data_IF_511717737929
#
_entry.id   IF_511717737929
#
_cell.length_a   1.000
_cell.length_b   1.000
_cell.length_c   1.000
_cell.angle_alpha   90.00
_cell.angle_beta   90.00
_cell.angle_gamma   90.00
#
_symmetry.space_group_name_H-M   'P 1'
#
loop_
_entity.id
_entity.type
_entity.pdbx_description
1 polymer ?
#
# COMPACT_ATOMS: atom_id res chain seq x y z
N UNK A 1 -0.13 -31.39 29.75
CA UNK A 1 -0.08 -30.62 30.88
C UNK A 1 -0.33 -29.27 31.02
N UNK A 2 -1.00 -28.45 30.54
CA UNK A 2 -0.78 -26.90 30.69
C UNK A 2 0.18 -26.60 31.94
N UNK A 3 1.27 -26.21 31.98
CA UNK A 3 1.99 -25.70 33.00
C UNK A 3 1.90 -24.43 33.75
N UNK A 4 1.01 -23.93 34.20
CA UNK A 4 1.05 -22.86 34.71
C UNK A 4 2.25 -22.03 35.17
N UNK A 5 2.89 -20.88 35.09
CA UNK A 5 3.32 -20.19 35.90
C UNK A 5 3.38 -19.82 37.43
N UNK A 6 4.36 -20.09 38.29
CA UNK A 6 4.33 -19.39 39.87
C UNK A 6 4.23 -18.01 39.50
N UNK A 7 3.70 -17.17 40.54
CA UNK A 7 3.57 -15.50 40.68
C UNK A 7 5.34 -15.54 40.34
N UNK A 8 6.29 -16.28 41.04
CA UNK A 8 7.88 -15.40 41.53
C UNK A 8 8.10 -15.72 39.98
N UNK A 9 8.05 -16.79 39.30
CA UNK A 9 8.54 -17.07 37.66
C UNK A 9 8.01 -15.87 36.99
N UNK A 10 6.78 -15.52 36.82
CA UNK A 10 5.95 -14.50 36.22
C UNK A 10 6.84 -13.50 36.16
N UNK A 11 7.05 -12.78 37.65
CA UNK A 11 7.56 -11.33 37.98
C UNK A 11 9.12 -11.60 37.80
N UNK A 12 9.66 -12.75 37.82
CA UNK A 12 11.04 -12.98 36.94
C UNK A 12 11.04 -12.61 35.47
N UNK A 13 9.89 -13.06 34.74
CA UNK A 13 9.85 -12.97 33.33
C UNK A 13 9.95 -11.77 33.22
N UNK A 14 8.95 -10.82 33.41
CA UNK A 14 8.82 -9.52 33.25
C UNK A 14 9.73 -8.54 33.57
N UNK A 15 10.56 -8.88 34.95
CA UNK A 15 11.61 -8.17 34.76
C UNK A 15 12.80 -8.13 34.39
N UNK A 16 13.19 -9.89 33.87
CA UNK A 16 14.23 -9.81 32.88
C UNK A 16 13.94 -9.39 31.52
N UNK A 17 12.93 -9.34 30.81
CA UNK A 17 12.20 -8.71 30.15
C UNK A 17 12.13 -7.09 29.87
N UNK A 18 12.12 -6.17 31.21
CA UNK A 18 12.37 -5.32 31.62
C UNK A 18 14.33 -4.88 31.13
N UNK A 19 15.25 -5.27 31.94
CA UNK A 19 16.35 -5.35 32.76
C UNK A 19 17.54 -5.87 31.81
N UNK A 20 16.74 -6.92 31.26
CA UNK A 20 18.10 -7.99 30.89
C UNK A 20 18.64 -8.31 31.53
N UNK A 21 19.08 -8.58 32.57
CA UNK A 21 19.55 -9.10 33.89
C UNK A 21 19.28 -9.79 34.28
N UNK A 22 19.66 -10.92 34.45
CA UNK A 22 19.02 -12.09 35.07
C UNK A 22 19.21 -12.45 37.02
N UNK A 23 20.09 -11.46 37.17
CA UNK A 23 20.60 -11.61 38.99
C UNK A 23 19.48 -10.84 39.00
N UNK A 24 19.60 -9.32 39.20
CA UNK A 24 18.86 -8.54 39.29
C UNK A 24 17.07 -8.62 39.07
N UNK A 25 16.66 -9.29 37.80
CA UNK A 25 15.35 -9.88 37.40
C UNK A 25 15.31 -10.78 38.69
N UNK A 26 15.99 -11.44 38.92
CA UNK A 26 15.57 -12.82 40.45
C UNK A 26 15.50 -12.23 41.69
N UNK A 27 16.46 -10.99 41.93
CA UNK A 27 16.52 -10.14 43.09
C UNK A 27 14.65 -9.21 43.21
N UNK A 28 14.58 -8.56 42.10
CA UNK A 28 12.98 -7.90 42.05
C UNK A 28 11.70 -9.28 42.10
N UNK A 29 12.01 -10.54 41.46
CA UNK A 29 11.16 -11.32 42.00
C UNK A 29 11.56 -12.39 43.15
N UNK A 30 11.91 -11.97 43.92
CA UNK A 30 11.91 -12.11 45.34
C UNK A 30 12.38 -13.00 45.67
N UNK A 31 13.10 -13.62 45.04
CA UNK A 31 14.42 -15.30 45.31
C UNK A 31 15.39 -14.32 46.25
N UNK A 32 15.88 -15.33 47.20
CA UNK A 32 17.05 -14.97 47.93
C UNK A 32 18.20 -14.50 47.25
N UNK A 33 18.41 -13.20 47.73
CA UNK A 33 19.66 -12.45 47.00
C UNK A 33 20.76 -13.39 47.25
N UNK A 34 21.34 -13.95 47.85
CA UNK A 34 22.59 -14.93 48.43
C UNK A 34 22.59 -15.71 47.49
N UNK A 35 21.50 -16.30 46.32
CA UNK A 35 21.32 -17.17 45.24
C UNK A 35 20.70 -16.74 43.63
N UNK A 36 20.63 -15.24 43.87
CA UNK A 36 19.86 -14.73 42.67
C UNK A 36 20.39 -14.60 41.13
N UNK A 37 21.84 -14.80 41.26
CA UNK A 37 22.41 -14.96 40.04
C UNK A 37 22.54 -16.30 39.87
N UNK A 38 22.83 -17.73 40.80
CA UNK A 38 22.56 -18.85 40.39
C UNK A 38 20.80 -19.00 39.81
N UNK A 39 19.67 -18.29 40.66
CA UNK A 39 18.41 -18.92 40.19
C UNK A 39 18.08 -18.03 39.21
N UNK A 40 18.69 -16.86 38.57
CA UNK A 40 18.32 -16.39 37.53
C UNK A 40 19.29 -17.15 36.06
N UNK A 41 19.90 -17.59 36.21
CA UNK A 41 20.98 -18.56 35.50
C UNK A 41 20.23 -19.77 34.94
N UNK A 42 19.50 -20.75 35.98
CA UNK A 42 18.49 -21.82 35.85
C UNK A 42 17.22 -21.40 35.71
N UNK A 43 16.60 -20.26 35.61
CA UNK A 43 15.57 -20.04 35.46
C UNK A 43 15.53 -19.64 33.67
N UNK A 44 16.60 -19.41 33.21
CA UNK A 44 16.66 -19.26 31.64
C UNK A 44 16.53 -20.27 31.18
N UNK A 45 17.19 -21.53 31.72
CA UNK A 45 17.09 -22.47 30.84
C UNK A 45 16.06 -23.40 31.34
N UNK A 46 15.07 -22.89 32.01
CA UNK A 46 13.85 -23.98 32.26
C UNK A 46 12.60 -23.24 30.83
N UNK A 47 12.19 -24.28 30.47
CA UNK A 47 11.43 -24.33 28.61
C UNK A 47 10.28 -23.02 29.04
N UNK A 48 9.58 -23.39 30.80
CA UNK A 48 8.39 -22.54 30.73
C UNK A 48 8.73 -21.22 31.00
N UNK A 49 10.00 -20.95 31.16
CA UNK A 49 10.24 -19.33 31.55
C UNK A 49 10.79 -18.64 29.90
N UNK A 50 11.57 -19.91 28.63
CA UNK A 50 11.90 -19.42 27.42
C UNK A 50 10.47 -19.27 27.12
N UNK A 51 9.77 -19.85 27.35
CA UNK A 51 8.35 -19.47 26.15
C UNK A 51 7.36 -18.64 26.54
N UNK A 52 7.75 -18.03 27.97
CA UNK A 52 6.69 -16.66 28.58
C UNK A 52 7.67 -15.38 27.98
N UNK A 53 9.20 -15.51 27.86
CA UNK A 53 10.16 -14.25 27.46
C UNK A 53 9.86 -14.24 25.62
N UNK A 54 9.20 -15.32 25.22
CA UNK A 54 9.18 -15.46 23.72
C UNK A 54 8.00 -14.52 23.62
N UNK A 55 6.90 -14.83 24.51
CA UNK A 55 5.49 -14.58 24.33
C UNK A 55 5.68 -13.05 24.34
N UNK A 56 5.85 -12.65 25.36
CA UNK A 56 7.25 -11.27 25.83
C UNK A 56 7.23 -10.45 24.16
N UNK A 57 8.03 -11.14 24.13
CA UNK A 57 8.68 -10.25 22.75
C UNK A 57 8.19 -10.75 21.70
N UNK A 58 7.13 -11.28 21.34
CA UNK A 58 6.17 -11.76 20.36
C UNK A 58 4.76 -10.69 20.43
N UNK A 59 4.33 -10.19 21.54
CA UNK A 59 3.70 -9.32 21.83
C UNK A 59 4.17 -7.45 21.78
N UNK A 60 5.33 -7.56 22.35
CA UNK A 60 6.06 -5.93 21.47
C UNK A 60 6.50 -5.92 20.34
N UNK A 61 6.78 -7.28 19.64
CA UNK A 61 7.06 -7.30 18.21
C UNK A 61 5.46 -6.90 17.47
N UNK A 62 4.35 -7.71 17.53
CA UNK A 62 3.30 -7.46 17.21
C UNK A 62 2.81 -5.78 17.75
N UNK A 63 2.79 -5.58 19.11
CA UNK A 63 2.52 -4.28 19.00
C UNK A 63 3.17 -3.12 18.26
N UNK A 64 4.30 -3.48 17.67
CA UNK A 64 5.27 -2.55 17.39
C UNK A 64 5.32 -1.97 15.38
N UNK A 65 4.66 -3.53 14.97
CA UNK A 65 4.48 -3.41 13.96
C UNK A 65 2.82 -3.87 13.19
N UNK A 66 2.82 -2.53 12.55
CA UNK A 66 1.28 -2.01 12.25
C UNK A 66 0.79 -3.59 11.16
N UNK A 67 -0.46 -3.53 12.07
CA UNK A 67 -0.85 -4.65 11.31
C UNK A 67 -1.53 -4.48 9.96
N UNK A 68 -1.73 -5.38 9.14
CA UNK A 68 -2.25 -5.51 7.60
C UNK A 68 -3.87 -4.87 7.87
N UNK A 69 -4.55 -5.07 8.62
CA UNK A 69 -5.55 -4.51 8.82
C UNK A 69 -5.71 -3.28 9.24
N UNK A 70 -4.11 -2.74 10.13
CA UNK A 70 -3.84 -1.49 11.24
C UNK A 70 -3.95 -0.35 9.48
N UNK A 71 -2.96 -1.11 8.72
CA UNK A 71 -2.63 -0.30 7.63
C UNK A 71 -3.89 -0.10 6.76
N UNK A 72 -4.87 -0.73 6.26
CA UNK A 72 -5.91 -0.65 5.78
C UNK A 72 -6.60 0.20 6.18
N UNK A 73 -6.73 0.60 7.70
CA UNK A 73 -7.92 1.68 8.05
C UNK A 73 -7.10 2.78 7.73
N UNK A 74 -5.85 2.76 8.27
CA UNK A 74 -4.82 4.15 7.88
C UNK A 74 -4.93 4.88 6.40
N UNK A 75 -4.77 3.45 5.83
CA UNK A 75 -4.95 4.39 4.16
C UNK A 75 -6.87 4.18 3.95
N UNK A 76 -7.98 3.84 4.78
CA UNK A 76 -9.38 4.19 4.60
C UNK A 76 -9.43 5.82 4.95
N UNK A 77 -8.67 5.97 6.09
CA UNK A 77 -8.91 7.47 6.74
C UNK A 77 -8.35 8.49 5.44
N UNK A 78 -7.23 8.13 4.85
CA UNK A 78 -6.58 8.99 3.71
C UNK A 78 -7.06 8.74 2.60
N UNK A 79 -7.88 8.01 2.56
CA UNK A 79 -8.85 8.18 1.12
C UNK A 79 -10.30 8.89 1.48
N UNK A 80 -10.47 9.02 2.96
CA UNK A 80 -12.07 9.40 3.21
C UNK A 80 -12.08 10.75 3.92
N UNK A 81 -10.28 11.47 3.93
CA UNK A 81 -11.02 12.70 4.66
C UNK A 81 -11.15 13.99 3.78
N UNK A 82 -11.96 14.74 4.15
CA UNK A 82 -12.36 15.77 3.27
C UNK A 82 -12.08 17.43 4.27
N UNK A 83 -11.63 18.16 3.49
CA UNK A 83 -11.10 19.79 4.05
C UNK A 83 -11.99 19.76 5.32
N UNK A 84 -13.20 19.85 4.44
CA UNK A 84 -14.64 20.92 5.22
C UNK A 84 -14.36 20.17 6.96
N UNK A 85 -14.10 18.83 6.81
CA UNK A 85 -13.84 17.89 8.44
C UNK A 85 -13.37 19.10 9.65
N UNK A 86 -12.42 19.37 9.31
CA UNK A 86 -11.46 20.21 9.60
C UNK A 86 -11.78 21.89 10.36
N UNK A 87 -12.91 22.69 8.71
CA UNK A 87 -12.65 23.65 8.80
C UNK A 87 -14.13 24.03 9.95
N UNK A 88 -13.51 24.95 10.33
CA UNK A 88 -15.18 25.59 11.83
C UNK A 88 -14.78 26.91 11.48
N UNK A 89 -16.49 27.62 12.33
CA UNK A 89 -16.21 29.29 12.02
C UNK A 89 -15.43 29.71 12.73
N UNK A 90 -13.97 29.81 12.95
CA UNK A 90 -13.47 29.86 13.93
C UNK A 90 -11.83 29.92 12.91
N UNK A 91 -11.91 28.94 12.04
CA UNK A 91 -10.81 28.53 10.89
C UNK A 91 -10.46 27.22 10.96
N UNK A 92 -9.50 27.01 10.81
CA UNK A 92 -8.75 25.01 10.78
C UNK A 92 -8.88 24.75 12.22
N UNK A 93 -9.47 23.94 12.29
CA UNK A 93 -9.56 22.94 13.82
C UNK A 93 -8.98 21.72 13.36
N UNK A 94 -8.21 21.17 14.04
CA UNK A 94 -7.45 19.33 13.66
C UNK A 94 -7.32 19.48 15.34
N UNK A 95 -8.28 18.07 15.89
CA UNK A 95 -8.23 18.00 17.07
C UNK A 95 -8.36 16.49 16.92
N UNK A 96 -7.91 15.34 18.16
CA UNK A 96 -8.18 14.06 17.95
C UNK A 96 -9.53 13.33 17.87
N UNK A 97 -10.30 14.06 18.18
CA UNK A 97 -11.99 13.65 17.85
C UNK A 97 -11.84 14.06 16.16
N UNK A 98 -11.46 15.21 15.69
CA UNK A 98 -11.74 15.37 14.07
C UNK A 98 -11.94 13.79 13.32
N UNK A 99 -12.77 14.11 12.69
CA UNK A 99 -12.65 12.42 11.55
C UNK A 99 -11.91 12.68 10.62
N UNK A 100 -11.11 11.13 10.71
CA UNK A 100 -9.82 10.77 9.50
C UNK A 100 -8.44 11.66 9.99
N UNK A 101 -8.63 12.07 11.15
CA UNK A 101 -7.03 12.68 11.33
C UNK A 101 -5.84 12.46 11.32
N UNK A 102 -5.73 10.64 10.84
CA UNK A 102 -4.62 10.60 10.65
C UNK A 102 -4.43 10.72 9.40
N UNK A 103 -5.10 11.10 8.30
CA UNK A 103 -4.67 11.76 7.06
C UNK A 103 -4.17 13.07 6.89
N UNK A 104 -4.22 13.65 8.41
CA UNK A 104 -3.41 15.01 7.89
C UNK A 104 -2.02 14.80 7.86
N UNK A 105 -1.37 15.81 6.89
CA UNK A 105 -0.12 15.50 6.53
C UNK A 105 0.96 16.79 7.43
N UNK A 106 0.35 17.88 7.44
CA UNK A 106 0.91 19.36 7.60
C UNK A 106 -0.22 19.85 7.89
N UNK A 107 0.05 20.61 9.23
CA UNK A 107 -0.92 21.93 9.94
C UNK A 107 0.29 23.08 9.87
N UNK A 108 -0.01 24.27 9.28
CA UNK A 108 0.93 25.69 9.65
C UNK A 108 0.33 26.83 9.79
N UNK A 109 0.59 27.12 10.83
CA UNK A 109 0.09 28.66 11.48
C UNK A 109 0.91 29.97 11.26
N UNK A 110 0.44 30.77 10.59
CA UNK A 110 1.69 32.00 10.48
C UNK A 110 0.74 33.18 10.85
N UNK A 111 0.74 34.11 11.52
CA UNK A 111 0.63 35.47 12.19
C UNK A 111 0.98 36.56 11.64
N UNK A 112 0.08 37.10 10.71
CA UNK A 112 0.54 38.15 9.54
C UNK A 112 0.09 39.47 10.29
N UNK A 113 0.76 40.67 10.30
CA UNK A 113 0.18 41.67 10.78
C UNK A 113 0.42 42.57 9.06
N UNK A 114 -0.84 42.92 8.72
CA UNK A 114 -1.17 43.37 7.02
C UNK A 114 -0.52 44.92 7.08
N UNK A 115 -0.74 45.93 8.13
CA UNK A 115 -0.78 47.07 8.48
C UNK A 115 -0.17 47.88 9.77
N UNK A 116 0.97 48.37 9.22
CA UNK A 116 1.91 49.11 10.67
C UNK A 116 0.34 49.56 11.79
N UNK A 117 0.29 48.43 12.82
CA UNK A 117 -0.28 48.83 14.09
C UNK A 117 -1.58 48.24 13.86
N UNK A 118 -2.18 47.42 13.15
CA UNK A 118 -3.03 46.58 12.46
C UNK A 118 -3.58 45.27 13.40
N UNK A 119 -4.50 44.78 13.50
CA UNK A 119 -4.82 43.43 14.01
C UNK A 119 -4.09 42.58 13.44
N UNK A 120 -3.37 41.40 14.28
CA UNK A 120 -2.78 40.27 13.68
C UNK A 120 -3.79 39.70 13.58
N UNK A 121 -3.59 38.74 12.07
CA UNK A 121 -4.14 38.11 11.05
C UNK A 121 -4.04 36.40 11.61
N UNK A 122 -4.12 35.44 11.63
CA UNK A 122 -3.83 34.22 12.03
C UNK A 122 -4.27 33.86 10.85
N UNK A 123 -3.05 32.42 10.12
CA UNK A 123 -3.53 32.13 8.52
C UNK A 123 -2.97 30.88 9.22
N UNK A 124 -3.75 30.01 8.81
CA UNK A 124 -4.17 28.33 8.98
C UNK A 124 -3.78 27.66 7.96
N UNK A 125 -2.84 26.73 7.66
CA UNK A 125 -2.71 26.24 6.17
C UNK A 125 -2.90 24.60 6.59
N UNK A 126 -4.27 23.93 6.11
CA UNK A 126 -4.00 22.41 6.57
C UNK A 126 -3.56 21.82 4.79
N UNK A 127 -2.88 20.49 5.13
CA UNK A 127 -2.38 19.42 4.25
C UNK A 127 -3.27 18.02 3.87
N UNK A 128 -3.27 17.53 3.52
CA UNK A 128 -3.98 16.12 3.63
C UNK A 128 -2.88 15.18 2.67
N UNK A 129 -2.46 13.72 3.05
CA UNK A 129 -2.22 13.06 2.05
C UNK A 129 -3.18 12.80 0.96
N UNK A 130 -2.21 12.13 -0.17
CA UNK A 130 -2.80 12.03 -1.26
C UNK A 130 -4.09 10.70 -1.53
N UNK A 131 -5.10 10.95 -1.70
CA UNK A 131 -6.35 9.55 -1.63
C UNK A 131 -6.34 8.93 -2.83
N UNK A 132 -5.54 9.41 -3.96
CA UNK A 132 -5.01 8.74 -4.63
C UNK A 132 -4.18 7.72 -4.70
N UNK A 133 -2.53 8.29 -4.04
CA UNK A 133 -2.00 7.29 -3.44
C UNK A 133 -2.45 6.04 -2.31
N UNK A 134 -3.04 6.38 -1.68
CA UNK A 134 -4.19 5.65 -0.31
C UNK A 134 -4.40 4.52 -1.14
N UNK A 135 -5.58 4.72 -2.43
CA UNK A 135 -6.22 4.03 -3.62
C UNK A 135 -5.31 3.26 -3.70
N UNK A 136 -3.88 3.68 -4.71
CA UNK A 136 -3.02 2.65 -5.06
C UNK A 136 -2.49 2.05 -4.44
N UNK A 137 -2.10 2.00 -2.75
CA UNK A 137 -1.57 1.02 -2.05
C UNK A 137 -2.49 -0.22 -1.71
N UNK A 138 -3.67 0.33 -1.54
CA UNK A 138 -4.89 -0.18 -1.26
C UNK A 138 -4.93 -1.51 -2.40
N UNK A 139 -4.72 -1.09 -3.18
CA UNK A 139 -4.55 -1.77 -4.89
C UNK A 139 -3.82 -2.83 -4.78
N UNK A 140 -2.56 -2.74 -4.20
CA UNK A 140 -1.09 -3.29 -4.22
C UNK A 140 -1.47 -4.45 -3.11
N UNK A 141 -1.88 -4.00 -1.77
CA UNK A 141 -2.35 -5.16 -0.68
C UNK A 141 -3.56 -5.74 -1.10
N UNK A 142 -4.25 -5.75 -2.23
CA UNK A 142 -5.58 -6.29 -2.26
C UNK A 142 -5.24 -7.52 -3.38
N UNK A 143 -4.37 -7.43 -4.22
CA UNK A 143 -3.37 -8.15 -5.62
C UNK A 143 -4.73 -7.94 -6.65
N UNK A 144 -5.43 -6.82 -6.39
CA UNK A 144 -6.88 -6.53 -7.51
C UNK A 144 -5.56 -5.25 -8.27
N UNK A 145 -3.97 -4.90 -8.38
CA UNK A 145 -3.37 -4.72 -9.43
C UNK A 145 -2.96 -5.86 -10.14
N UNK A 146 -3.04 -5.46 -11.41
CA UNK A 146 -2.13 -6.64 -12.29
C UNK A 146 -0.13 -5.97 -12.29
N UNK A 147 0.00 -7.26 -11.23
CA UNK A 147 1.46 -7.59 -11.52
C UNK A 147 1.26 -7.65 -13.26
N UNK A 148 1.99 -6.48 -13.78
CA UNK A 148 2.32 -7.17 -14.91
C UNK A 148 2.90 -8.36 -15.23
N UNK A 149 2.28 -9.08 -15.77
CA UNK A 149 2.61 -10.31 -16.33
C UNK A 149 4.30 -10.33 -16.76
N UNK A 150 5.24 -10.79 -15.86
CA UNK A 150 6.46 -10.93 -16.32
C UNK A 150 6.97 -12.01 -17.15
N UNK A 151 5.99 -12.13 -18.40
CA UNK A 151 6.56 -13.23 -19.17
C UNK A 151 7.73 -13.05 -19.96
N UNK A 152 8.75 -13.77 -18.92
CA UNK A 152 9.91 -13.88 -19.60
C UNK A 152 9.86 -14.75 -21.08
N UNK A 153 9.42 -13.94 -22.26
CA UNK A 153 9.75 -14.61 -23.71
C UNK A 153 10.96 -13.97 -24.09
N UNK A 154 11.50 -15.47 -23.84
CA UNK A 154 12.81 -15.08 -24.96
C UNK A 154 12.39 -15.07 -25.85
N UNK A 155 12.71 -13.82 -26.66
CA UNK A 155 12.67 -13.46 -27.77
C UNK A 155 11.11 -13.81 -28.28
N UNK A 156 10.33 -12.87 -28.48
CA UNK A 156 9.10 -12.92 -29.63
C UNK A 156 9.26 -11.14 -29.58
N UNK A 157 9.44 -10.15 -30.54
CA UNK A 157 9.22 -8.92 -29.85
C UNK A 157 8.00 -8.29 -30.32
N UNK A 158 6.83 -8.00 -29.64
CA UNK A 158 5.86 -7.26 -30.05
C UNK A 158 5.97 -6.18 -30.06
N UNK A 159 6.07 -5.40 -31.06
CA UNK A 159 6.04 -4.27 -31.65
C UNK A 159 4.30 -3.59 -31.66
N UNK A 160 3.94 -2.78 -30.37
CA UNK A 160 3.15 -2.09 -30.02
C UNK A 160 3.11 -0.65 -30.94
N UNK A 161 2.65 -0.80 -32.36
CA UNK A 161 2.10 0.43 -32.85
C UNK A 161 1.02 1.29 -32.44
N UNK A 162 1.31 2.40 -31.74
CA UNK A 162 -0.14 3.43 -31.46
C UNK A 162 0.12 4.37 -32.97
N UNK A 163 -1.01 4.05 -33.85
CA UNK A 163 -1.21 4.89 -34.46
C UNK A 163 -1.98 6.43 -34.00
N UNK A 164 -1.96 7.06 -34.04
CA UNK A 164 -2.59 8.89 -34.26
C UNK A 164 -4.22 8.50 -34.93
N UNK A 165 -5.07 9.52 -34.03
CA UNK A 165 -6.29 9.14 -34.33
C UNK A 165 -6.33 10.04 -35.65
N UNK A 166 -5.82 11.09 -35.65
CA UNK A 166 -5.69 11.84 -37.58
C UNK A 166 -5.22 10.61 -38.16
N UNK A 167 -3.91 9.69 -38.30
CA UNK A 167 -3.46 9.08 -39.38
C UNK A 167 -4.56 8.43 -39.36
N UNK A 168 -5.60 7.31 -38.22
CA UNK A 168 -6.33 6.29 -38.63
C UNK A 168 -7.44 6.79 -39.76
N UNK A 169 -7.99 7.80 -39.34
CA UNK A 169 -8.86 9.00 -39.84
C UNK A 169 -8.76 8.87 -41.30
N UNK A 170 -7.18 9.47 -41.84
CA UNK A 170 -6.75 9.39 -43.17
C UNK A 170 -6.97 8.45 -44.19
N UNK A 171 -6.16 7.34 -43.30
CA UNK A 171 -5.89 6.14 -43.98
C UNK A 171 -7.74 5.32 -44.29
N UNK A 172 -8.56 6.07 -43.20
CA UNK A 172 -9.93 5.33 -43.61
C UNK A 172 -10.82 6.03 -44.58
N UNK A 173 -10.08 7.60 -45.06
CA UNK A 173 -10.58 8.16 -45.90
C UNK A 173 -10.40 7.81 -47.24
N UNK A 174 -8.75 7.48 -47.26
CA UNK A 174 -8.46 7.04 -48.82
C UNK A 174 -8.93 5.48 -49.05
N UNK A 175 -9.08 4.80 -47.88
CA UNK A 175 -9.42 3.43 -48.47
C UNK A 175 -11.21 3.55 -49.20
N UNK A 176 -11.84 4.57 -48.18
CA UNK A 176 -13.17 4.55 -49.05
C UNK A 176 -13.36 5.09 -50.69
N UNK A 177 -12.73 6.19 -50.98
CA UNK A 177 -11.65 6.97 -52.21
C UNK A 177 -11.66 5.50 -52.97
N UNK A 178 -10.98 4.65 -52.99
CA UNK A 178 -10.39 3.61 -53.42
C UNK A 178 -11.60 2.37 -53.42
N UNK A 179 -12.91 3.00 -52.67
CA UNK A 179 -14.16 2.05 -52.73
C UNK A 179 -13.94 0.77 -51.74
N UNK A 180 -13.07 0.75 -51.18
CA UNK A 180 -12.79 -0.11 -50.25
C UNK A 180 -13.28 -0.02 -48.82
N UNK A 181 -14.64 -0.45 -48.41
CA UNK A 181 -15.26 -0.14 -47.43
C UNK A 181 -14.57 -0.76 -46.35
N UNK A 182 -14.15 -0.14 -45.20
CA UNK A 182 -13.59 -0.82 -43.64
C UNK A 182 -14.79 -1.53 -42.69
N UNK A 183 -14.56 -3.36 -42.65
CA UNK A 183 -15.86 -2.95 -42.28
C UNK A 183 -15.63 -3.32 -40.77
N UNK A 184 -16.37 -1.71 -39.74
CA UNK A 184 -16.20 -1.10 -38.60
C UNK A 184 -17.02 -2.21 -37.76
N UNK A 185 -16.23 -3.37 -36.40
CA UNK A 185 -16.99 -3.90 -35.91
C UNK A 185 -18.68 -3.98 -35.45
N UNK A 186 -19.17 -4.71 -36.28
CA UNK A 186 -19.94 -5.22 -35.81
C UNK A 186 -20.42 -6.66 -35.65
N UNK A 187 -19.92 -7.36 -34.74
CA UNK A 187 -20.18 -8.79 -33.80
C UNK A 187 -20.57 -9.27 -32.48
N UNK A 188 -21.34 -9.58 -32.47
CA UNK A 188 -21.72 -9.83 -31.08
C UNK A 188 -21.22 -11.45 -30.76
N UNK A 189 -20.15 -11.60 -29.72
CA UNK A 189 -19.85 -12.92 -29.28
C UNK A 189 -19.96 -13.98 -30.20
N UNK A 190 -19.14 -14.92 -29.57
CA UNK A 190 -18.36 -16.26 -30.49
C UNK A 190 -18.17 -16.27 -31.81
N UNK A 191 -17.38 -16.50 -32.15
CA UNK A 191 -16.44 -17.17 -33.30
C UNK A 191 -15.19 -17.47 -33.34
N UNK A 192 -14.27 -18.00 -33.43
CA UNK A 192 -12.72 -18.44 -33.41
C UNK A 192 -11.98 -17.95 -34.89
N UNK A 193 -10.98 -17.68 -35.13
CA UNK A 193 -10.03 -17.51 -36.39
C UNK A 193 -10.58 -16.45 -37.39
N UNK A 194 -10.00 -15.06 -36.95
CA UNK A 194 -9.81 -13.95 -37.40
C UNK A 194 -8.27 -13.56 -37.71
N UNK A 195 -7.53 -14.10 -38.80
CA UNK A 195 -6.18 -13.96 -39.00
C UNK A 195 -5.51 -12.02 -39.07
N UNK A 196 -4.65 -12.00 -38.37
CA UNK A 196 -4.08 -10.65 -38.66
C UNK A 196 -3.61 -10.42 -40.02
N UNK A 197 -4.09 -9.54 -40.52
CA UNK A 197 -3.36 -8.72 -41.63
C UNK A 197 -1.89 -8.14 -41.34
N UNK A 198 -0.94 -8.79 -41.47
CA UNK A 198 0.33 -7.79 -41.41
C UNK A 198 0.52 -7.09 -42.29
N UNK A 199 1.09 -5.88 -41.81
CA UNK A 199 1.37 -4.47 -42.11
C UNK A 199 1.51 -4.34 -43.70
N UNK A 200 1.24 -2.79 -44.11
CA UNK A 200 1.06 -2.97 -45.64
C UNK A 200 2.27 -2.35 -46.34
N UNK A 201 3.24 -3.18 -46.17
CA UNK A 201 4.60 -2.79 -46.30
C UNK A 201 5.73 -4.04 -47.14
N UNK A 202 4.90 -4.84 -47.40
CA UNK A 202 5.23 -6.29 -48.05
C UNK A 202 4.61 -6.80 -49.39
N UNK A 203 3.51 -5.47 -49.84
CA UNK A 203 2.79 -5.73 -51.56
C UNK A 203 4.15 -5.99 -52.84
N UNK A 204 4.85 -7.26 -52.31
CA UNK A 204 5.38 -8.17 -53.59
C UNK A 204 3.98 -8.47 -54.45
N UNK A 205 3.96 -7.50 -55.63
CA UNK A 205 2.78 -8.00 -56.79
C UNK A 205 3.36 -9.73 -56.90
N UNK A 206 2.18 -10.43 -56.97
CA UNK A 206 2.06 -11.85 -57.83
C UNK A 206 0.87 -12.15 -57.87
N UNK A 207 0.96 -11.48 -59.84
CA UNK A 207 -0.50 -11.73 -60.11
C UNK A 207 -0.62 -13.09 -60.17
N UNK A 208 -1.69 -14.11 -60.16
CA UNK A 208 -2.54 -15.30 -60.37
C UNK A 208 -3.19 -15.30 -61.22
N UNK A 209 -3.66 -16.45 -61.84
CA UNK A 209 -4.63 -15.96 -63.53
C UNK A 209 -5.82 -15.83 -63.21
N UNK A 210 -6.51 -15.79 -64.35
CA UNK A 210 -7.61 -15.94 -64.26
C UNK A 210 -8.42 -17.01 -64.81
N UNK A 211 -9.13 -18.53 -63.74
CA UNK A 211 -9.95 -19.20 -64.53
C UNK A 211 -11.27 -18.43 -64.92
N UNK A 212 -11.33 -18.64 -66.36
CA UNK A 212 -12.89 -18.68 -67.07
C UNK A 212 -13.77 -19.71 -66.36
N UNK A 213 -14.89 -19.75 -65.85
CA UNK A 213 -16.04 -20.17 -66.46
C UNK A 213 -17.06 -19.10 -66.33
#
# INVERSE_FOLDING_TARGET
MKTHLTQKQETFCLKYFELGNASEAARLALYSPKTAATIGAENLLKPKIQTRLQELQRKVEDESVATVLERKQRLTEILRAEIPDYVSEDGIKVEKSSPNVGAVSEVTTKTKVFKRGGEPVIITNLKLHSPIQAINELNKMEKIHTDGISVNVNQVEAKIVHFDAGEVARAIIEAMRLGITPDLLGGDGHGEDATLLSSPSDIQATAVPRTED
#
